data_IF_281704471958
#
_entry.id   IF_281704471958
#
_cell.length_a   1.000
_cell.length_b   1.000
_cell.length_c   1.000
_cell.angle_alpha   90.00
_cell.angle_beta   90.00
_cell.angle_gamma   90.00
#
_symmetry.space_group_name_H-M   'P 1'
#
loop_
_entity.id
_entity.type
_entity.pdbx_description
1 polymer ?
#
# COMPACT_ATOMS: atom_id res chain seq x y z
N UNK A 1 -3.13 9.78 13.99
CA UNK A 1 -3.24 11.35 14.34
C UNK A 1 -2.64 12.12 12.98
N UNK A 2 -3.97 13.15 13.10
CA UNK A 2 -3.91 13.78 11.92
C UNK A 2 -3.72 15.54 12.29
N UNK A 3 -2.33 16.35 11.14
CA UNK A 3 -1.98 17.28 11.58
C UNK A 3 -2.29 18.16 10.44
N UNK A 4 -2.35 19.57 10.87
CA UNK A 4 -2.66 20.21 9.65
C UNK A 4 -1.54 21.63 9.99
N UNK A 5 -0.86 21.42 8.29
CA UNK A 5 0.18 22.24 7.76
C UNK A 5 -0.07 23.26 7.24
N UNK A 6 0.30 24.24 7.72
CA UNK A 6 -0.06 25.93 6.69
C UNK A 6 -0.93 26.42 5.65
N UNK A 7 -1.90 25.77 6.17
CA UNK A 7 -3.56 25.98 5.48
C UNK A 7 -3.56 24.66 5.43
N UNK A 8 -3.63 23.53 5.03
CA UNK A 8 -3.35 22.31 4.26
C UNK A 8 -4.24 21.57 5.60
N UNK A 9 -5.51 21.42 5.72
CA UNK A 9 -5.83 19.81 6.47
C UNK A 9 -6.18 18.40 5.22
N UNK A 10 -5.53 17.29 6.40
CA UNK A 10 -6.07 16.56 5.32
C UNK A 10 -7.28 15.92 5.07
N UNK A 11 -7.49 15.42 4.41
CA UNK A 11 -8.84 14.93 3.77
C UNK A 11 -9.06 13.53 3.60
N UNK A 12 -10.12 12.82 4.13
CA UNK A 12 -9.90 11.71 4.70
C UNK A 12 -12.23 11.16 4.24
N UNK A 13 -12.11 10.36 2.98
CA UNK A 13 -13.15 9.57 2.69
C UNK A 13 -13.59 8.80 3.40
N UNK A 14 -14.93 9.36 4.21
CA UNK A 14 -15.33 8.26 5.69
C UNK A 14 -15.41 7.02 5.43
N UNK A 15 -15.29 6.31 4.31
CA UNK A 15 -15.38 4.58 4.21
C UNK A 15 -14.11 4.59 4.55
N UNK A 16 -12.97 5.22 3.99
CA UNK A 16 -11.67 4.78 4.34
C UNK A 16 -11.20 4.48 5.98
N UNK A 17 -10.52 3.34 6.40
CA UNK A 17 -9.30 3.82 7.73
C UNK A 17 -7.99 4.02 7.79
N UNK A 18 -8.68 4.81 8.63
CA UNK A 18 -6.75 5.54 9.17
C UNK A 18 -6.50 5.32 10.69
N UNK A 19 -5.37 4.29 10.90
CA UNK A 19 -4.94 3.36 12.16
C UNK A 19 -4.85 4.94 13.04
N UNK A 20 -5.51 4.84 14.29
CA UNK A 20 -5.08 5.60 15.06
C UNK A 20 -3.61 6.40 15.16
N UNK A 21 -2.52 5.21 15.56
CA UNK A 21 -1.19 5.45 15.36
C UNK A 21 -0.42 5.47 13.71
N UNK A 22 -1.19 5.79 12.74
CA UNK A 22 -0.71 6.31 11.55
C UNK A 22 -0.52 8.06 12.09
N UNK A 23 0.10 8.69 11.37
CA UNK A 23 0.70 10.11 10.85
C UNK A 23 0.35 10.59 9.48
N UNK A 24 -0.58 11.59 9.62
CA UNK A 24 -1.19 11.97 8.54
C UNK A 24 -0.94 13.80 8.70
N UNK A 25 -0.29 14.21 7.49
CA UNK A 25 -0.01 15.44 8.19
C UNK A 25 -0.26 16.59 6.95
N UNK A 26 -0.49 17.54 6.48
CA UNK A 26 -0.74 18.69 5.41
C UNK A 26 -1.55 18.22 4.43
N UNK A 27 -0.83 18.30 2.99
CA UNK A 27 -1.85 18.16 1.67
C UNK A 27 -2.01 16.61 1.64
N UNK A 28 -2.49 15.87 2.40
CA UNK A 28 -3.16 14.77 1.61
C UNK A 28 -4.61 14.57 1.72
N UNK A 29 -4.69 13.48 0.67
CA UNK A 29 -6.21 13.26 0.13
C UNK A 29 -6.01 12.00 -0.32
N UNK A 30 -7.16 11.00 0.86
CA UNK A 30 -6.93 9.49 0.99
C UNK A 30 -8.98 9.63 0.21
N UNK A 31 -9.09 8.98 -1.09
CA UNK A 31 -9.98 8.64 -1.58
C UNK A 31 -11.09 7.60 -0.40
N UNK A 32 -12.02 6.59 -1.44
CA UNK A 32 -12.52 5.68 -0.46
C UNK A 32 -12.01 4.38 -0.76
N UNK A 33 -12.59 3.76 0.80
CA UNK A 33 -12.54 2.99 0.91
C UNK A 33 -10.62 1.91 1.31
N UNK A 34 -10.09 3.14 1.29
CA UNK A 34 -8.55 3.02 1.35
C UNK A 34 -8.50 2.53 3.09
N UNK A 35 -7.27 1.88 2.92
CA UNK A 35 -6.60 1.27 4.25
C UNK A 35 -5.30 2.00 5.26
N UNK A 36 -4.99 2.56 5.92
CA UNK A 36 -3.63 3.22 6.24
C UNK A 36 -2.92 2.49 7.58
N UNK A 37 -2.40 1.98 7.27
CA UNK A 37 -1.55 0.75 9.13
C UNK A 37 -1.61 1.51 9.84
N UNK A 38 -1.00 0.86 10.66
CA UNK A 38 -0.21 1.70 11.97
C UNK A 38 1.16 2.24 11.70
N UNK A 39 1.75 2.87 12.42
CA UNK A 39 3.08 3.44 11.57
C UNK A 39 2.57 4.09 10.99
N UNK A 40 2.19 3.62 9.40
CA UNK A 40 2.61 4.77 8.05
C UNK A 40 2.56 6.19 8.61
N UNK A 41 3.78 6.81 7.95
CA UNK A 41 3.57 8.00 7.78
C UNK A 41 3.37 8.90 6.20
N UNK A 42 2.50 9.65 6.14
CA UNK A 42 1.83 10.58 4.95
C UNK A 42 2.19 11.67 5.13
N UNK A 43 3.33 12.29 4.62
CA UNK A 43 3.59 13.81 5.40
C UNK A 43 3.26 14.94 3.43
N UNK A 44 2.40 15.51 3.80
CA UNK A 44 2.30 16.36 2.65
C UNK A 44 2.57 17.76 2.87
N UNK A 45 3.68 18.56 3.28
CA UNK A 45 4.18 19.41 4.04
C UNK A 45 4.69 20.46 2.68
N UNK A 46 5.62 19.33 1.82
CA UNK A 46 6.51 19.98 0.43
C UNK A 46 5.91 20.05 -0.59
N UNK A 47 5.15 19.37 -0.58
CA UNK A 47 4.01 18.76 -1.96
C UNK A 47 2.91 18.09 -1.53
N UNK A 48 2.25 17.29 -2.67
CA UNK A 48 0.97 16.93 -1.90
C UNK A 48 0.92 15.37 -2.30
N UNK A 49 0.14 14.70 -1.42
CA UNK A 49 -0.49 13.24 -1.73
C UNK A 49 -1.52 12.88 -1.79
N UNK A 50 -2.16 12.45 -3.14
CA UNK A 50 -3.12 11.89 -2.99
C UNK A 50 -3.53 10.00 -3.55
N UNK A 51 -4.28 9.50 -2.84
CA UNK A 51 -4.20 8.18 -2.67
C UNK A 51 -5.62 8.29 -3.27
N UNK A 52 -6.16 7.45 -4.57
CA UNK A 52 -7.50 7.36 -4.85
C UNK A 52 -8.45 6.22 -4.70
N UNK A 53 -9.50 5.81 -4.81
CA UNK A 53 -9.93 4.90 -4.07
C UNK A 53 -9.54 3.62 -4.42
N UNK A 54 -9.43 2.39 -3.14
CA UNK A 54 -9.27 1.44 -2.52
C UNK A 54 -7.75 1.16 -2.43
N UNK A 55 -7.33 2.52 -2.33
CA UNK A 55 -5.62 2.16 -2.13
C UNK A 55 -5.72 1.46 -0.41
N UNK A 56 -4.57 0.56 -0.56
CA UNK A 56 -3.85 0.47 0.96
C UNK A 56 -2.63 0.97 0.89
N UNK A 57 -2.33 1.47 2.20
CA UNK A 57 -0.67 1.91 2.66
C UNK A 57 -0.41 1.40 4.13
N UNK A 58 0.37 0.24 3.86
CA UNK A 58 0.58 -0.91 4.84
C UNK A 58 1.03 -0.04 5.88
N UNK A 59 1.75 -1.25 7.36
CA UNK A 59 1.99 -0.88 8.19
C UNK A 59 3.33 -0.30 7.97
N UNK A 60 3.94 0.79 8.94
CA UNK A 60 5.60 1.24 8.93
C UNK A 60 5.82 1.86 7.11
N UNK A 61 4.73 2.06 6.56
CA UNK A 61 5.35 2.91 5.31
C UNK A 61 5.34 4.23 5.39
N UNK A 62 6.33 4.81 4.51
CA UNK A 62 6.59 5.98 4.68
C UNK A 62 6.80 6.52 3.13
N UNK A 63 5.48 7.75 3.06
CA UNK A 63 5.16 8.83 2.07
C UNK A 63 5.73 9.94 1.89
N UNK A 64 6.32 10.74 1.03
CA UNK A 64 7.01 12.17 1.33
C UNK A 64 7.39 11.96 -0.28
N UNK A 65 8.29 13.66 -0.43
CA UNK A 65 8.19 14.38 -1.49
C UNK A 65 9.24 15.19 -1.39
N UNK A 66 10.35 15.45 -2.66
CA UNK A 66 10.64 17.01 -2.72
C UNK A 66 9.30 18.11 -2.96
N UNK A 67 10.01 19.38 -2.86
CA UNK A 67 9.29 20.79 -2.76
C UNK A 67 8.04 20.31 -4.23
N UNK A 68 7.24 20.62 -4.53
CA UNK A 68 6.14 21.18 -5.46
C UNK A 68 5.69 19.68 -5.80
N UNK A 69 6.59 18.36 -5.94
CA UNK A 69 5.91 17.00 -5.97
C UNK A 69 4.73 16.78 -5.64
N UNK A 70 3.76 16.54 -6.44
CA UNK A 70 2.72 15.56 -5.92
C UNK A 70 3.07 14.05 -5.77
N UNK A 71 3.14 12.88 -4.62
CA UNK A 71 2.80 11.95 -4.79
C UNK A 71 1.22 11.16 -5.32
N UNK A 72 0.99 10.69 -6.33
CA UNK A 72 -0.34 9.82 -6.77
C UNK A 72 0.07 8.59 -6.41
N UNK A 73 -0.77 7.71 -5.52
CA UNK A 73 -1.26 6.69 -6.18
C UNK A 73 -3.01 5.90 -6.70
N UNK A 74 -2.68 5.70 -7.60
CA UNK A 74 -4.05 5.73 -8.37
C UNK A 74 -4.50 4.15 -7.84
N UNK A 75 -6.16 3.58 -8.38
CA UNK A 75 -7.01 3.35 -8.05
C UNK A 75 -6.63 2.01 -7.53
N UNK A 76 -6.89 1.30 -6.00
CA UNK A 76 -6.26 -0.14 -6.16
C UNK A 76 -4.95 -0.13 -6.08
N UNK A 77 -3.81 1.24 -5.70
CA UNK A 77 -2.86 0.60 -5.20
C UNK A 77 -2.32 0.26 -4.06
N UNK A 78 -1.48 -0.94 -4.01
CA UNK A 78 -1.70 -1.46 -2.79
C UNK A 78 0.53 -1.61 -2.34
N UNK A 79 0.68 -0.59 -1.03
CA UNK A 79 1.83 -0.36 -0.82
C UNK A 79 2.34 -1.47 0.41
N UNK A 80 3.18 -2.15 0.36
CA UNK A 80 3.69 -3.18 0.91
C UNK A 80 4.08 -2.88 2.45
N UNK A 81 4.07 -3.69 3.69
CA UNK A 81 4.50 -2.93 4.66
C UNK A 81 6.26 -2.64 4.37
N UNK A 82 6.13 -1.69 5.31
CA UNK A 82 7.55 -1.19 5.23
C UNK A 82 7.97 -0.04 4.61
N UNK A 83 7.07 -0.20 2.79
CA UNK A 83 7.47 0.74 1.88
C UNK A 83 8.10 2.22 1.60
N UNK A 84 9.00 2.64 1.15
CA UNK A 84 9.20 4.12 0.97
C UNK A 84 8.88 4.30 -0.26
N UNK A 85 7.92 5.40 -0.71
CA UNK A 85 7.78 6.17 -1.60
C UNK A 85 7.90 7.17 -1.53
N UNK A 86 8.87 8.28 -1.95
CA UNK A 86 9.38 9.39 -2.29
C UNK A 86 8.93 10.12 -3.77
N UNK A 87 8.41 11.03 -3.93
CA UNK A 87 7.76 11.49 -4.81
C UNK A 87 7.24 10.82 -6.54
N UNK A 88 6.48 9.81 -6.49
CA UNK A 88 6.70 8.61 -7.19
C UNK A 88 5.30 8.70 -8.09
N UNK A 89 4.87 8.05 -9.41
CA UNK A 89 4.12 7.88 -9.17
C UNK A 89 3.31 7.01 -9.82
N UNK A 90 2.15 6.12 -9.04
CA UNK A 90 1.90 4.68 -8.96
C UNK A 90 0.51 4.42 -9.55
N UNK A 91 0.98 3.75 -10.90
CA UNK A 91 -0.04 2.98 -11.53
C UNK A 91 -1.57 2.96 -10.51
N UNK A 92 -2.40 1.83 -11.60
CA UNK A 92 -3.47 1.84 -11.23
C UNK A 92 -3.13 0.10 -10.53
N UNK A 93 -3.67 -0.61 -9.51
CA UNK A 93 -3.46 -1.77 -9.17
C UNK A 93 -2.25 -2.06 -9.37
N UNK A 94 -1.04 -1.20 -8.42
CA UNK A 94 -0.29 -1.79 -8.97
C UNK A 94 0.00 -2.63 -7.35
N UNK A 95 1.22 -3.15 -7.37
CA UNK A 95 1.58 -3.85 -6.20
C UNK A 95 2.87 -3.51 -5.82
N UNK A 96 3.15 -2.55 -4.42
CA UNK A 96 4.92 -2.03 -4.16
C UNK A 96 5.56 -3.05 -2.97
N UNK A 97 6.08 -3.81 -3.36
CA UNK A 97 6.25 -5.33 -2.44
C UNK A 97 7.11 -4.10 -0.93
N UNK A 98 6.85 -5.15 0.04
CA UNK A 98 7.25 -4.87 1.52
C UNK A 98 8.48 -4.33 1.47
N UNK A 99 8.99 -3.14 2.18
CA UNK A 99 10.45 -2.59 2.32
C UNK A 99 10.80 -2.43 0.89
N UNK A 100 10.26 -2.07 -0.26
CA UNK A 100 10.48 -1.20 -1.54
C UNK A 100 10.98 -0.10 -0.95
N UNK A 101 11.61 0.72 -2.10
CA UNK A 101 12.09 2.32 -2.02
C UNK A 101 11.61 2.21 -3.45
N UNK A 102 11.08 3.59 -3.83
CA UNK A 102 10.68 4.31 -5.02
C UNK A 102 10.59 5.93 -5.10
N UNK A 103 12.12 6.05 -5.33
CA UNK A 103 12.67 7.83 -5.72
C UNK A 103 11.39 8.49 -6.74
N UNK A 104 12.19 9.82 -6.47
CA UNK A 104 11.06 10.46 -6.60
C UNK A 104 11.33 10.72 -8.45
N UNK A 105 10.54 11.27 -9.23
CA UNK A 105 9.99 11.04 -10.74
C UNK A 105 10.19 9.66 -11.23
N UNK A 106 9.65 8.57 -10.19
CA UNK A 106 9.64 7.46 -10.91
C UNK A 106 8.09 7.10 -11.52
N UNK A 107 7.41 6.76 -12.49
CA UNK A 107 6.20 6.36 -12.83
C UNK A 107 6.29 4.17 -13.09
N UNK A 108 5.61 4.23 -12.45
CA UNK A 108 4.96 2.77 -12.42
C UNK A 108 4.19 2.55 -13.22
N UNK A 109 3.95 2.51 -14.32
CA UNK A 109 2.92 1.64 -15.18
C UNK A 109 2.19 0.75 -14.29
N UNK A 110 0.60 1.30 -14.84
CA UNK A 110 -0.01 -0.07 -14.28
C UNK A 110 -0.17 -1.20 -14.15
N UNK A 111 -1.00 -1.78 -13.46
CA UNK A 111 -0.75 -3.51 -12.90
C UNK A 111 0.68 -3.64 -12.79
N UNK A 112 1.47 -3.18 -12.84
CA UNK A 112 3.01 -3.23 -12.25
C UNK A 112 3.24 -3.89 -10.73
N UNK A 113 3.89 -5.24 -11.07
CA UNK A 113 4.22 -5.99 -9.81
C UNK A 113 5.70 -5.37 -8.82
N UNK A 114 6.12 -4.18 -8.42
CA UNK A 114 7.94 -4.57 -7.34
C UNK A 114 7.58 -5.42 -6.46
N UNK A 115 8.64 -6.34 -6.48
CA UNK A 115 8.87 -7.75 -5.71
C UNK A 115 9.74 -6.73 -4.60
N UNK A 116 9.33 -7.66 -3.44
CA UNK A 116 10.30 -7.05 -1.77
C UNK A 116 11.48 -6.61 -2.23
N UNK A 117 11.94 -5.75 -1.06
CA UNK A 117 13.09 -5.14 -0.65
C UNK A 117 13.75 -4.67 -2.21
N UNK A 118 13.09 -4.14 -2.80
CA UNK A 118 13.57 -3.62 -4.31
C UNK A 118 13.57 -2.33 -3.98
N UNK A 119 14.98 -1.87 -5.07
CA UNK A 119 15.64 -0.26 -5.16
C UNK A 119 15.12 0.26 -6.37
N UNK A 120 13.83 1.52 -6.44
CA UNK A 120 13.35 2.13 -8.56
C UNK A 120 14.31 3.86 -7.81
N UNK A 121 15.75 3.59 -8.94
CA UNK A 121 16.12 5.10 -8.48
C UNK A 121 15.05 6.36 -9.21
N UNK A 122 15.33 7.55 -8.89
CA UNK A 122 14.77 8.23 -9.22
C UNK A 122 14.82 8.27 -10.94
N UNK A 123 13.43 9.30 -11.27
CA UNK A 123 13.11 9.63 -12.89
C UNK A 123 13.13 8.13 -13.90
N UNK A 124 13.12 6.60 -13.06
CA UNK A 124 13.02 5.54 -13.53
C UNK A 124 11.43 5.19 -13.97
N UNK A 125 10.99 5.17 -15.10
CA UNK A 125 10.00 4.75 -16.12
C UNK A 125 9.62 2.93 -16.03
N UNK A 126 8.81 2.57 -15.72
CA UNK A 126 8.60 1.48 -15.71
C UNK A 126 7.25 1.31 -16.47
N UNK A 127 6.95 0.39 -17.63
CA UNK A 127 5.92 0.19 -18.49
C UNK A 127 4.72 -0.64 -17.11
N UNK A 128 3.37 -0.30 -18.02
CA UNK A 128 2.23 -1.29 -17.30
C UNK A 128 2.79 -3.36 -17.23
N UNK A 129 2.18 -3.59 -16.37
CA UNK A 129 2.41 -4.95 -16.30
C UNK A 129 3.80 -5.74 -16.33
N UNK A 130 4.80 -4.84 -15.91
CA UNK A 130 6.05 -5.17 -15.43
C UNK A 130 6.01 -6.01 -13.96
N UNK A 131 6.64 -6.99 -13.94
CA UNK A 131 7.15 -7.56 -12.85
C UNK A 131 8.73 -7.08 -12.49
N UNK A 132 8.85 -6.49 -11.42
CA UNK A 132 10.69 -5.65 -11.14
C UNK A 132 11.17 -5.72 -9.58
N UNK A 133 11.75 -6.67 -9.59
CA UNK A 133 12.89 -6.84 -8.74
C UNK A 133 14.15 -6.60 -8.69
N UNK A 134 14.57 -6.52 -7.32
CA UNK A 134 15.70 -6.45 -6.78
C UNK A 134 16.76 -4.91 -6.45
N UNK A 135 17.63 -5.01 -5.99
CA UNK A 135 18.87 -3.98 -5.71
C UNK A 135 19.95 -3.68 -6.41
N UNK A 136 20.01 -2.30 -7.37
CA UNK A 136 18.86 -1.85 -8.21
C UNK A 136 17.77 -3.11 -8.73
N UNK A 137 16.52 -1.90 -8.90
CA UNK A 137 15.65 -3.19 -9.25
C UNK A 137 15.99 -3.53 -11.00
N UNK A 138 15.55 -4.35 -11.66
CA UNK A 138 15.44 -4.55 -13.10
C UNK A 138 13.71 -5.33 -13.43
N UNK A 139 13.27 -4.90 -14.45
CA UNK A 139 12.06 -5.67 -15.16
C UNK A 139 12.44 -6.91 -15.49
N UNK A 140 12.22 -8.02 -14.89
CA UNK A 140 12.20 -9.28 -14.97
C UNK A 140 11.27 -10.17 -15.67
N UNK A 141 10.24 -9.99 -15.67
CA UNK A 141 9.04 -10.39 -17.00
C UNK A 141 7.95 -9.25 -16.74
N UNK A 142 7.41 -9.62 -17.86
CA UNK A 142 5.67 -9.18 -17.53
C UNK A 142 4.88 -10.07 -16.56
N UNK A 143 3.69 -9.20 -15.98
CA UNK A 143 2.68 -9.99 -15.31
C UNK A 143 1.48 -10.37 -15.58
N UNK A 144 1.36 -11.56 -15.56
CA UNK A 144 0.37 -12.01 -16.07
C UNK A 144 -1.21 -11.97 -15.51
N UNK A 145 -2.14 -12.19 -16.18
CA UNK A 145 -3.49 -12.22 -15.89
C UNK A 145 -3.81 -12.82 -14.71
N UNK A 146 -3.21 -13.83 -14.81
CA UNK A 146 -3.22 -14.57 -13.17
C UNK A 146 -2.73 -14.08 -11.86
N UNK A 147 -1.62 -13.67 -12.09
CA UNK A 147 -1.09 -12.73 -11.44
C UNK A 147 -0.99 -11.37 -10.97
N UNK A 148 -1.93 -10.85 -11.86
CA UNK A 148 -2.29 -9.66 -11.63
C UNK A 148 -3.78 -9.95 -10.77
N UNK A 149 -5.10 -10.94 -11.27
CA UNK A 149 -5.77 -11.70 -10.79
C UNK A 149 -5.72 -11.61 -9.20
N UNK A 150 -4.66 -12.32 -9.16
CA UNK A 150 -4.33 -12.73 -7.34
C UNK A 150 -4.00 -11.75 -7.25
N UNK A 151 -3.25 -10.68 -7.28
CA UNK A 151 -2.79 -9.38 -6.87
C UNK A 151 -4.09 -9.02 -5.57
N UNK A 152 -5.22 -8.58 -7.24
CA UNK A 152 -6.25 -7.53 -7.15
C UNK A 152 -7.40 -8.36 -5.79
N UNK A 153 -7.35 -9.89 -5.95
CA UNK A 153 -8.06 -10.49 -4.54
C UNK A 153 -7.34 -10.51 -3.28
N UNK A 154 -6.43 -9.93 -3.34
CA UNK A 154 -5.42 -9.96 -2.45
C UNK A 154 -5.81 -8.34 -1.98
N UNK A 155 -5.84 -7.56 -3.06
CA UNK A 155 -5.92 -5.89 -2.19
C UNK A 155 -7.79 -5.69 -2.16
N UNK A 156 -8.46 -6.53 -2.65
CA UNK A 156 -9.39 -6.89 -2.04
C UNK A 156 -10.22 -6.77 -0.44
N UNK A 157 -9.28 -7.56 0.13
CA UNK A 157 -9.44 -8.20 1.20
C UNK A 157 -8.85 -6.49 2.20
N UNK A 158 -7.93 -5.33 1.84
CA UNK A 158 -7.80 -4.68 2.29
C UNK A 158 -8.99 -3.54 2.22
N UNK A 159 -9.46 -3.59 1.13
CA UNK A 159 -10.60 -2.61 1.25
C UNK A 159 -11.79 -2.90 2.01
N UNK A 160 -11.84 -4.53 2.19
CA UNK A 160 -12.94 -4.94 3.04
C UNK A 160 -12.57 -4.40 4.32
N UNK A 161 -11.00 -4.83 5.15
CA UNK A 161 -10.52 -4.39 5.84
C UNK A 161 -10.35 -3.02 6.73
N UNK A 162 -10.57 -1.68 5.96
CA UNK A 162 -11.45 -0.51 5.80
C UNK A 162 -12.74 -0.70 6.88
N UNK A 163 -13.69 -1.40 6.54
CA UNK A 163 -14.78 -1.37 7.19
C UNK A 163 -14.85 -2.06 8.32
N UNK A 164 -14.29 -3.53 8.39
CA UNK A 164 -13.96 -4.38 9.27
C UNK A 164 -13.25 -3.88 10.83
N UNK A 165 -12.54 -2.91 10.24
CA UNK A 165 -11.51 -2.19 11.41
C UNK A 165 -12.66 -0.93 11.91
N UNK A 166 -13.09 -0.65 11.41
CA UNK A 166 -14.43 0.15 11.82
C UNK A 166 -15.80 0.06 12.58
N UNK A 167 -15.93 -1.29 12.17
CA UNK A 167 -16.87 -1.90 12.92
C UNK A 167 -16.60 -3.17 14.36
N UNK A 168 -15.10 -3.60 14.01
CA UNK A 168 -14.83 -5.05 15.03
C UNK A 168 -14.00 -4.85 15.78
N UNK A 169 -12.64 -3.44 15.26
CA UNK A 169 -11.86 -2.94 16.15
C UNK A 169 -11.73 -2.50 17.39
N UNK A 170 -11.41 -2.60 17.99
CA UNK A 170 -11.12 -1.74 19.79
C UNK A 170 -10.12 -1.96 20.42
N UNK A 171 -9.74 -1.09 21.25
CA UNK A 171 -8.74 -1.33 22.25
C UNK A 171 -9.12 -2.41 23.28
N UNK A 172 -8.16 -3.14 23.30
CA UNK A 172 -8.36 -4.01 24.70
C UNK A 172 -7.20 -4.09 25.75
N UNK A 173 -7.22 -4.78 26.60
CA UNK A 173 -6.31 -5.47 27.38
C UNK A 173 -5.37 -6.79 27.18
N UNK A 174 -4.32 -7.13 27.21
CA UNK A 174 -3.86 -8.59 26.77
C UNK A 174 -4.42 -9.31 27.92
N UNK A 175 -5.10 -10.42 27.41
CA UNK A 175 -5.15 -11.90 27.99
C UNK A 175 -3.88 -12.03 28.89
N UNK A 176 -4.06 -13.11 30.05
CA UNK A 176 -3.08 -13.58 30.99
C UNK A 176 -2.85 -15.17 30.44
N UNK A 177 -4.39 -15.97 29.45
CA UNK A 177 -3.17 -16.83 29.60
C UNK A 177 -4.28 -17.34 28.25
N UNK A 178 -4.13 -18.01 27.42
CA UNK A 178 -5.42 -18.54 26.24
C UNK A 178 -6.44 -19.09 27.07
N UNK A 179 -7.99 -18.71 26.11
CA UNK A 179 -8.71 -19.50 26.67
C UNK A 179 -9.32 -20.74 26.06
N UNK A 180 -10.14 -21.36 26.40
CA UNK A 180 -10.81 -22.76 25.89
C UNK A 180 -11.35 -22.29 24.50
N UNK A 181 -12.21 -21.44 24.59
CA UNK A 181 -13.12 -21.30 23.36
C UNK A 181 -12.48 -20.07 22.12
N UNK A 182 -11.19 -20.17 22.38
CA UNK A 182 -10.90 -19.16 21.22
C UNK A 182 -11.37 -19.52 20.13
N UNK A 183 -11.32 -18.79 18.97
CA UNK A 183 -11.85 -18.68 17.69
C UNK A 183 -11.26 -18.88 16.85
N UNK A 184 -11.30 -19.89 16.33
CA UNK A 184 -10.80 -20.19 14.64
C UNK A 184 -10.48 -19.23 13.54
N UNK A 185 -9.19 -18.84 13.29
CA UNK A 185 -9.31 -17.89 11.93
C UNK A 185 -9.73 -18.42 10.65
N UNK A 186 -11.06 -17.81 9.76
CA UNK A 186 -11.01 -18.40 8.70
C UNK A 186 -9.29 -18.09 7.58
N UNK A 187 -9.35 -18.80 6.64
CA UNK A 187 -8.43 -19.02 5.50
C UNK A 187 -9.24 -18.31 4.40
N UNK A 188 -9.18 -16.81 4.36
CA UNK A 188 -10.26 -16.19 3.15
C UNK A 188 -9.01 -15.98 1.59
N UNK A 189 -7.73 -16.93 1.72
CA UNK A 189 -6.85 -16.24 0.66
C UNK A 189 -5.87 -17.30 1.07
N UNK A 190 -5.04 -17.02 -0.13
CA UNK A 190 -4.02 -18.47 -0.80
C UNK A 190 -2.85 -17.39 -1.42
N UNK A 191 -1.54 -18.26 -0.64
CA UNK A 191 -0.41 -17.52 -1.22
C UNK A 191 -0.31 -18.14 -2.83
N UNK A 192 0.42 -17.54 -3.58
CA UNK A 192 1.01 -17.14 -4.95
C UNK A 192 1.61 -18.52 -5.27
N UNK A 193 2.43 -19.21 -4.61
CA UNK A 193 2.73 -20.45 -4.60
C UNK A 193 2.25 -21.54 -4.69
N UNK A 194 0.98 -21.45 -3.56
CA UNK A 194 0.19 -22.60 -3.51
C UNK A 194 -1.22 -22.39 -4.70
N UNK A 195 -0.72 -22.09 -5.47
CA UNK A 195 -2.20 -22.22 -6.76
C UNK A 195 -2.04 -22.99 -7.34
N UNK A 196 -2.82 -23.91 -7.99
CA UNK A 196 -2.49 -25.35 -8.86
C UNK A 196 -1.57 -25.10 -9.78
N UNK A 197 -1.94 -23.72 -10.35
CA UNK A 197 -1.07 -23.75 -11.89
C UNK A 197 0.66 -23.03 -11.69
N UNK A 198 0.68 -23.30 -10.54
CA UNK A 198 2.20 -22.79 -10.08
C UNK A 198 2.62 -23.99 -9.68
N UNK A 199 3.76 -25.12 -10.64
CA UNK A 199 4.60 -25.99 -10.35
C UNK A 199 5.53 -24.94 -9.37
N UNK A 200 6.24 -25.71 -8.29
CA UNK A 200 7.62 -25.40 -7.22
C UNK A 200 8.07 -24.71 -7.89
N UNK A 201 8.26 -23.47 -8.30
CA UNK A 201 9.13 -22.62 -8.87
C UNK A 201 9.95 -22.62 -7.76
N UNK A 202 11.53 -22.90 -7.91
CA UNK A 202 13.10 -23.61 -7.49
C UNK A 202 13.35 -22.54 -6.12
#
# INVERSE_FOLDING_TARGET
>A
MFYAYKGFTPVVDPSSFVHPQAVVTGNVIIGKNCYIGPGAALRGDWGGIVLEDGCNVQENCTIHMFPGITVRLKEGSHIGHGAVIHGAQIGRNCLVGMNSVLMDHVELGDESIVGALSFIGEGTIIPSRSLVVGNPARIIKEVSDEMIGWKSRGTRLYQSLAAEMKADWSPCEPLESVPEDRPDQEKLYETWKSLPSHPNSV
#
